data_IF_677262336538
#
_entry.id   IF_677262336538
#
_cell.length_a   1.000
_cell.length_b   1.000
_cell.length_c   1.000
_cell.angle_alpha   90.00
_cell.angle_beta   90.00
_cell.angle_gamma   90.00
#
_symmetry.space_group_name_H-M   'P 1'
#
loop_
_entity.id
_entity.type
_entity.pdbx_description
1 polymer ?
#
# COMPACT_ATOMS: atom_id res chain seq x y z
N UNK A 1 8.31 55.59 -23.78
CA UNK A 1 7.28 55.21 -22.63
C UNK A 1 6.54 53.81 -23.12
N UNK A 2 6.57 53.44 -24.67
CA UNK A 2 5.97 52.82 -25.13
C UNK A 2 6.21 51.78 -25.19
N UNK A 3 7.29 51.27 -25.26
CA UNK A 3 8.32 49.85 -25.16
C UNK A 3 8.15 49.14 -23.51
N UNK A 4 7.97 50.11 -22.66
CA UNK A 4 7.75 49.49 -21.48
C UNK A 4 6.25 48.76 -21.21
N UNK A 5 5.40 49.22 -21.67
CA UNK A 5 3.77 48.02 -21.59
C UNK A 5 3.84 46.79 -22.34
N UNK A 6 5.29 46.91 -23.11
CA UNK A 6 4.94 45.62 -24.61
C UNK A 6 5.65 44.70 -23.58
N UNK A 7 6.86 44.91 -22.84
CA UNK A 7 7.71 44.24 -21.79
C UNK A 7 6.46 43.43 -20.70
N UNK A 8 5.58 44.05 -20.11
CA UNK A 8 5.13 43.45 -19.12
C UNK A 8 4.05 42.80 -19.64
N UNK A 9 3.07 43.03 -20.41
CA UNK A 9 1.83 41.42 -21.08
C UNK A 9 3.10 40.24 -21.15
N UNK A 10 4.28 40.30 -22.08
CA UNK A 10 4.91 39.43 -22.55
C UNK A 10 5.28 38.30 -21.30
N UNK A 11 5.55 39.49 -19.72
CA UNK A 11 5.80 38.51 -18.79
C UNK A 11 5.03 37.50 -17.88
N UNK A 12 3.83 38.29 -18.03
CA UNK A 12 2.14 37.85 -17.81
C UNK A 12 1.77 36.58 -18.56
N UNK A 13 1.65 36.20 -19.68
CA UNK A 13 1.45 35.73 -20.13
C UNK A 13 2.52 34.02 -20.31
N UNK A 14 3.74 33.98 -19.87
CA UNK A 14 4.45 33.22 -19.69
C UNK A 14 4.72 32.52 -18.29
N UNK A 15 4.39 33.11 -17.03
CA UNK A 15 3.59 32.77 -15.99
C UNK A 15 2.50 31.96 -15.80
N UNK A 16 1.83 32.04 -16.95
CA UNK A 16 0.17 31.32 -16.86
C UNK A 16 0.42 29.82 -17.44
N UNK A 17 1.55 29.71 -18.51
CA UNK A 17 1.98 28.51 -18.64
C UNK A 17 2.53 27.73 -17.99
N UNK A 18 3.39 27.96 -17.08
CA UNK A 18 4.34 27.10 -16.25
C UNK A 18 3.71 26.61 -15.35
N UNK A 19 2.01 26.66 -14.78
CA UNK A 19 1.30 26.55 -13.48
C UNK A 19 0.52 25.34 -13.88
N UNK A 20 0.51 25.56 -15.24
CA UNK A 20 -0.29 23.84 -15.82
C UNK A 20 0.45 22.96 -16.05
N UNK A 21 1.91 23.07 -16.14
CA UNK A 21 2.42 21.82 -16.70
C UNK A 21 3.13 21.15 -15.31
N UNK A 22 2.83 21.49 -13.74
CA UNK A 22 2.55 20.39 -12.23
C UNK A 22 1.44 19.56 -12.32
N UNK A 23 -0.07 19.43 -12.80
CA UNK A 23 -0.68 19.05 -12.82
C UNK A 23 -1.04 17.70 -13.57
N UNK A 24 -0.17 17.18 -14.48
CA UNK A 24 -0.35 16.52 -15.61
C UNK A 24 1.24 15.71 -15.27
N UNK A 25 1.27 14.43 -14.30
CA UNK A 25 1.73 13.21 -14.11
C UNK A 25 1.00 12.65 -12.54
N UNK A 26 -0.35 12.61 -12.36
CA UNK A 26 -0.73 11.27 -11.44
C UNK A 26 -1.00 10.64 -12.32
N UNK A 27 -0.17 9.79 -12.76
CA UNK A 27 -0.03 8.59 -13.46
C UNK A 27 -1.11 7.17 -12.39
N UNK A 28 -2.27 6.97 -12.97
CA UNK A 28 -3.19 6.19 -12.15
C UNK A 28 -2.56 4.99 -11.39
N UNK A 29 -1.11 5.25 -10.77
CA UNK A 29 -0.52 4.17 -10.10
C UNK A 29 -1.63 4.22 -9.29
N UNK A 30 -1.79 2.64 -9.30
CA UNK A 30 -3.16 2.26 -7.62
C UNK A 30 -1.81 1.84 -6.55
N UNK A 31 -2.57 2.38 -5.01
CA UNK A 31 -1.84 1.69 -3.95
C UNK A 31 -1.98 0.46 -4.34
N UNK A 32 -0.94 -0.24 -4.29
CA UNK A 32 -0.91 -2.00 -4.53
C UNK A 32 -0.97 -2.40 -2.52
N UNK A 33 -1.97 -3.53 -2.15
CA UNK A 33 -1.97 -3.92 -1.25
C UNK A 33 -1.89 -5.39 -0.58
N UNK A 34 -1.15 -5.98 0.08
CA UNK A 34 -0.85 -7.44 0.00
C UNK A 34 -1.19 -7.72 0.86
N UNK A 35 -2.53 -8.04 1.56
CA UNK A 35 -3.51 -8.69 2.64
C UNK A 35 -3.41 -10.09 3.17
N UNK A 36 -1.94 -9.84 4.34
CA UNK A 36 -1.64 -11.40 4.51
C UNK A 36 -1.99 -11.67 5.67
N UNK A 37 -3.51 -12.56 5.92
CA UNK A 37 -4.04 -13.16 7.28
C UNK A 37 -4.50 -14.91 7.02
N UNK A 38 -4.12 -15.48 8.29
CA UNK A 38 -4.62 -17.00 8.13
C UNK A 38 -6.01 -17.14 7.60
N UNK A 39 -5.96 -17.23 7.01
CA UNK A 39 -7.52 -17.68 6.06
C UNK A 39 -7.88 -19.27 5.86
N UNK A 40 -6.59 -20.23 5.82
CA UNK A 40 -7.36 -21.49 5.99
C UNK A 40 -6.73 -22.39 7.53
N UNK A 41 -7.40 -23.72 7.90
CA UNK A 41 -7.00 -24.37 9.11
C UNK A 41 -8.13 -23.89 10.18
N UNK A 42 -7.90 -23.81 11.33
CA UNK A 42 -8.75 -23.66 12.71
C UNK A 42 -8.87 -22.41 13.09
N UNK A 43 -7.94 -21.71 12.62
CA UNK A 43 -7.65 -20.33 13.10
C UNK A 43 -7.93 -19.54 11.89
N UNK A 44 -8.50 -19.88 11.12
CA UNK A 44 -8.87 -18.97 9.53
C UNK A 44 -10.25 -17.86 10.10
N UNK A 45 -10.74 -18.10 11.08
CA UNK A 45 -11.78 -17.36 11.19
C UNK A 45 -11.24 -15.86 12.15
N UNK A 46 -10.30 -15.62 12.37
CA UNK A 46 -9.48 -14.46 12.69
C UNK A 46 -9.22 -13.80 11.29
N UNK A 47 -8.77 -14.74 10.50
CA UNK A 47 -8.27 -14.03 9.06
C UNK A 47 -9.29 -13.58 9.04
N UNK A 48 -10.59 -14.14 8.36
CA UNK A 48 -11.84 -13.76 7.78
C UNK A 48 -12.47 -12.49 8.27
N UNK A 49 -12.64 -12.41 9.41
CA UNK A 49 -12.78 -11.34 10.08
C UNK A 49 -11.63 -10.43 10.02
N UNK A 50 -10.63 -10.56 10.11
CA UNK A 50 -10.02 -9.39 9.46
C UNK A 50 -9.92 -8.95 8.50
N UNK A 51 -10.14 -9.67 7.44
CA UNK A 51 -9.78 -9.17 6.08
C UNK A 51 -11.22 -9.18 5.73
N UNK A 52 -12.27 -8.99 5.98
CA UNK A 52 -13.44 -8.72 6.07
C UNK A 52 -13.62 -7.26 6.65
N UNK A 53 -13.32 -7.06 7.76
CA UNK A 53 -13.22 -5.95 7.98
C UNK A 53 -12.22 -4.88 7.52
N UNK A 54 -11.13 -5.33 6.74
CA UNK A 54 -10.50 -4.50 5.79
C UNK A 54 -10.98 -3.88 4.49
N UNK A 55 -11.52 -5.17 3.87
CA UNK A 55 -12.15 -4.91 2.59
C UNK A 55 -13.55 -3.71 3.08
N UNK A 56 -14.33 -3.79 3.99
CA UNK A 56 -15.30 -3.66 4.42
C UNK A 56 -14.85 -1.76 4.55
N UNK A 57 -13.78 -1.35 5.18
CA UNK A 57 -13.18 0.03 5.36
C UNK A 57 -12.90 0.50 4.16
N UNK A 58 -12.28 -0.07 3.18
CA UNK A 58 -11.95 0.47 1.87
C UNK A 58 -13.29 0.48 1.02
N UNK A 59 -14.46 -0.23 1.08
CA UNK A 59 -16.20 -0.04 0.49
C UNK A 59 -16.10 1.01 0.62
N UNK A 60 -16.45 1.11 2.65
CA UNK A 60 -16.72 2.67 2.56
C UNK A 60 -16.09 3.54 2.47
N UNK A 61 -15.07 3.84 2.26
CA UNK A 61 -13.95 4.76 1.13
C UNK A 61 -14.07 5.02 -0.28
N UNK A 62 -15.21 4.34 -0.74
CA UNK A 62 -15.11 4.23 -2.00
C UNK A 62 -14.13 3.29 -3.20
N UNK A 63 -13.10 2.28 -2.60
CA UNK A 63 -12.63 1.91 -3.04
C UNK A 63 -10.88 2.89 -2.88
N UNK A 64 -11.04 3.63 -2.21
CA UNK A 64 -9.82 4.43 -2.24
C UNK A 64 -8.81 4.70 -0.71
N UNK A 65 -7.27 4.58 -0.27
CA UNK A 65 -6.96 4.50 0.49
C UNK A 65 -6.41 5.92 0.51
N UNK A 66 -6.16 6.76 0.99
CA UNK A 66 -5.31 8.18 0.74
C UNK A 66 -5.69 8.80 -0.75
N UNK A 67 -6.74 8.97 -1.13
CA UNK A 67 -7.17 9.26 -2.36
C UNK A 67 -6.80 8.60 -4.02
N UNK A 68 -6.13 7.44 -3.54
CA UNK A 68 -5.38 6.56 -4.60
C UNK A 68 -6.44 5.37 -4.75
N UNK A 69 -6.72 5.07 -6.31
CA UNK A 69 -7.48 3.87 -5.96
C UNK A 69 -6.82 2.81 -5.43
N UNK A 70 -7.01 1.52 -4.85
CA UNK A 70 -6.50 0.34 -4.10
C UNK A 70 -6.60 -0.73 -4.74
N UNK A 71 -5.77 -1.43 -5.07
CA UNK A 71 -5.69 -2.68 -5.44
C UNK A 71 -5.23 -4.16 -4.27
N UNK A 72 -6.41 -4.75 -4.36
CA UNK A 72 -5.49 -5.65 -2.99
C UNK A 72 -5.87 -7.06 -3.46
N UNK A 73 -4.54 -7.51 -3.25
CA UNK A 73 -4.04 -8.91 -2.95
C UNK A 73 -4.16 -9.96 -1.96
N UNK A 74 -5.44 -10.99 -1.60
CA UNK A 74 -5.46 -11.44 -0.53
C UNK A 74 -4.60 -12.83 -0.59
N UNK A 75 -3.87 -12.60 0.62
CA UNK A 75 -2.91 -14.11 0.39
C UNK A 75 -3.62 -14.88 2.00
N UNK A 76 -3.60 -16.15 1.62
CA UNK A 76 -3.46 -17.16 3.35
C UNK A 76 -1.92 -17.41 3.57
N UNK A 77 -1.58 -17.14 4.86
CA UNK A 77 -0.62 -17.66 5.32
C UNK A 77 -0.35 -19.06 6.33
N UNK A 78 -1.78 -19.41 6.07
CA UNK A 78 -1.61 -20.64 6.30
C UNK A 78 -1.14 -21.49 7.80
N UNK A 79 -0.98 -20.20 8.57
CA UNK A 79 -0.03 -20.54 9.58
C UNK A 79 1.31 -20.98 10.09
N UNK A 80 1.72 -21.18 8.76
CA UNK A 80 3.10 -21.47 8.45
C UNK A 80 4.25 -20.41 7.92
N UNK A 81 4.93 -20.53 8.76
CA UNK A 81 6.51 -19.44 9.00
C UNK A 81 6.72 -19.15 7.53
N UNK A 82 6.87 -20.58 6.74
CA UNK A 82 8.11 -20.80 5.81
C UNK A 82 6.92 -20.46 4.90
N UNK A 83 6.07 -20.67 4.22
CA UNK A 83 4.62 -20.15 3.48
C UNK A 83 4.86 -19.06 3.56
N UNK A 84 4.48 -18.32 4.56
CA UNK A 84 4.60 -17.35 4.65
C UNK A 84 5.19 -15.99 4.32
N UNK A 85 6.54 -16.33 4.46
CA UNK A 85 7.85 -15.89 3.95
C UNK A 85 7.82 -15.69 2.75
N UNK A 86 7.80 -17.20 1.86
CA UNK A 86 7.62 -17.22 0.50
C UNK A 86 6.76 -16.31 0.01
N UNK A 87 4.99 -16.58 0.07
CA UNK A 87 4.32 -15.73 -0.03
C UNK A 87 4.53 -14.13 0.21
N UNK A 88 5.32 -13.96 0.91
CA UNK A 88 5.39 -12.35 1.33
C UNK A 88 6.37 -11.90 0.34
N UNK A 89 7.53 -12.68 -0.54
CA UNK A 89 8.90 -12.33 -0.98
C UNK A 89 7.57 -12.82 -2.43
N UNK A 90 6.90 -13.10 -2.80
CA UNK A 90 6.05 -13.38 -4.11
C UNK A 90 5.43 -11.73 -4.33
N UNK A 91 4.52 -11.51 -3.37
CA UNK A 91 4.07 -10.04 -2.91
C UNK A 91 4.61 -8.80 -3.37
N UNK A 92 5.88 -9.11 -2.91
CA UNK A 92 7.14 -7.85 -3.10
C UNK A 92 7.65 -7.99 -4.35
N UNK A 93 8.18 -8.68 -4.89
CA UNK A 93 8.97 -8.93 -5.72
C UNK A 93 8.35 -9.42 -6.89
N UNK A 94 6.91 -10.23 -7.03
CA UNK A 94 6.11 -10.39 -8.49
C UNK A 94 5.23 -9.56 -8.58
N UNK A 95 4.76 -9.02 -7.24
CA UNK A 95 3.04 -8.34 -6.92
C UNK A 95 3.13 -6.86 -6.84
N UNK A 96 4.83 -6.58 -6.84
CA UNK A 96 5.13 -5.15 -6.57
C UNK A 96 4.05 -4.78 -5.66
N UNK A 97 3.69 -4.93 -4.76
CA UNK A 97 2.66 -3.96 -3.67
C UNK A 97 3.42 -3.14 -2.62
N UNK A 98 2.75 -2.08 -2.22
CA UNK A 98 3.27 -1.11 -1.36
C UNK A 98 3.24 -1.07 0.47
N UNK A 99 2.45 -2.19 0.34
CA UNK A 99 2.04 -2.15 1.83
C UNK A 99 1.66 -3.50 2.13
N UNK A 100 1.94 -4.49 2.82
CA UNK A 100 1.86 -5.42 3.08
C UNK A 100 1.22 -5.25 4.46
N UNK A 101 0.16 -6.11 4.42
CA UNK A 101 -1.14 -5.91 5.94
C UNK A 101 -1.43 -7.35 6.60
N UNK A 102 -1.77 -7.19 8.03
CA UNK A 102 -2.13 -8.03 8.57
C UNK A 102 -1.88 -9.31 9.55
N UNK A 103 -0.61 -9.66 9.59
CA UNK A 103 0.04 -10.69 9.67
C UNK A 103 -0.76 -11.15 11.46
N UNK A 104 -1.74 -11.92 11.72
CA UNK A 104 -2.73 -12.05 13.19
C UNK A 104 -1.21 -12.55 14.14
N UNK A 105 -0.65 -13.63 13.61
CA UNK A 105 0.43 -14.72 15.18
C UNK A 105 1.70 -14.17 14.40
N UNK A 106 1.91 -13.83 16.20
CA UNK A 106 3.74 -13.29 16.37
C UNK A 106 4.74 -13.94 15.21
N UNK A 107 4.29 -15.48 15.31
CA UNK A 107 5.41 -16.27 14.13
C UNK A 107 5.26 -16.24 12.70
N UNK A 108 4.23 -15.36 12.49
CA UNK A 108 4.05 -15.19 11.15
C UNK A 108 4.67 -13.86 10.89
N UNK A 109 4.51 -12.82 11.70
CA UNK A 109 4.79 -11.69 11.70
C UNK A 109 6.69 -11.41 11.89
N UNK A 110 7.02 -12.37 12.23
CA UNK A 110 9.01 -12.46 13.00
C UNK A 110 9.14 -13.15 11.35
N UNK A 111 8.17 -13.65 10.62
CA UNK A 111 9.00 -14.32 9.73
C UNK A 111 9.08 -13.99 7.89
N UNK A 112 7.54 -12.76 7.93
CA UNK A 112 7.34 -12.19 6.89
C UNK A 112 8.20 -10.74 7.04
N UNK A 113 8.68 -9.76 7.82
CA UNK A 113 9.30 -9.03 8.27
C UNK A 113 10.13 -8.47 7.75
N UNK A 114 11.59 -9.28 7.63
CA UNK A 114 12.59 -9.35 6.81
C UNK A 114 12.02 -9.54 4.91
N UNK A 115 11.27 -10.40 4.59
CA UNK A 115 10.69 -10.83 3.38
C UNK A 115 10.39 -9.08 2.91
N UNK A 116 9.25 -9.03 3.65
CA UNK A 116 8.57 -7.04 3.17
C UNK A 116 9.46 -6.07 3.35
N UNK A 117 10.18 -5.89 4.22
CA UNK A 117 10.84 -4.72 4.49
C UNK A 117 12.51 -5.05 3.36
N UNK A 118 13.40 -5.51 3.70
CA UNK A 118 13.91 -6.01 2.27
C UNK A 118 13.48 -6.04 1.01
N UNK A 119 12.58 -6.40 0.75
CA UNK A 119 11.83 -5.82 -0.75
C UNK A 119 11.32 -4.55 -1.12
N UNK A 120 11.60 -3.25 0.10
CA UNK A 120 11.35 -2.15 0.06
C UNK A 120 9.41 -1.51 0.42
N UNK A 121 8.80 -2.56 0.81
CA UNK A 121 7.27 -2.57 1.20
C UNK A 121 7.12 -2.22 2.49
N UNK A 122 5.92 -1.59 3.08
CA UNK A 122 5.60 -1.17 4.40
C UNK A 122 4.67 -2.46 4.53
N UNK A 123 5.47 -3.05 6.33
CA UNK A 123 4.51 -4.30 6.84
C UNK A 123 3.93 -2.96 7.93
N UNK A 124 2.24 -3.18 8.04
CA UNK A 124 1.80 -2.63 9.04
C UNK A 124 1.06 -4.02 10.01
N UNK A 125 1.28 -4.34 11.24
CA UNK A 125 0.79 -5.43 11.66
C UNK A 125 -0.01 -4.75 12.87
N UNK A 126 -1.74 -4.93 12.67
CA UNK A 126 -2.73 -4.39 13.29
C UNK A 126 -2.91 -5.02 14.78
N UNK A 127 -2.60 -6.42 15.01
CA UNK A 127 -2.42 -7.64 15.88
C UNK A 127 -1.27 -8.39 16.50
N UNK A 128 -0.08 -8.87 15.42
CA UNK A 128 0.51 -9.34 16.17
C UNK A 128 1.69 -8.38 17.47
N UNK A 129 1.97 -9.09 18.34
CA UNK A 129 2.93 -8.83 19.28
C UNK A 129 3.99 -9.13 20.09
N UNK A 130 4.84 -9.17 19.35
CA UNK A 130 6.19 -9.96 19.69
C UNK A 130 6.76 -8.97 20.50
N UNK A 131 7.87 -9.28 21.54
CA UNK A 131 8.75 -8.51 22.06
C UNK A 131 9.75 -8.46 21.22
N UNK A 132 10.22 -8.77 20.14
CA UNK A 132 11.27 -8.74 19.53
C UNK A 132 11.35 -7.25 17.99
N UNK A 133 10.13 -6.64 18.47
CA UNK A 133 9.84 -5.75 18.06
C UNK A 133 9.45 -4.29 18.80
N UNK A 134 9.82 -4.50 20.28
CA UNK A 134 9.54 -3.85 21.41
C UNK A 134 10.53 -3.21 22.27
#
# INVERSE_FOLDING_TARGET
MSSIRTATIALLTATALSGAAMAQTADNEKLKIGLMFTLSGPAAVLGEQGRDGFLLAVEKMGGKLGGLETEITTVDDELKPDIAANKARELVERDDVDFVVGPIFSNILMAITKPVTDGGAFLISPNAGTSNFA
#
